data_IF_765552823100
#
_entry.id   IF_765552823100
#
_cell.length_a   1.000
_cell.length_b   1.000
_cell.length_c   1.000
_cell.angle_alpha   90.00
_cell.angle_beta   90.00
_cell.angle_gamma   90.00
#
_symmetry.space_group_name_H-M   'P 1'
#
loop_
_entity.id
_entity.type
_entity.pdbx_description
1 polymer ?
#
# COMPACT_ATOMS: atom_id res chain seq x y z
N UNK A 1 -4.08 16.92 -10.04
CA UNK A 1 -5.00 15.53 -10.19
C UNK A 1 -5.33 15.51 -8.74
N UNK A 2 -6.64 14.16 -8.44
CA UNK A 2 -7.69 14.45 -7.38
C UNK A 2 -6.74 13.15 -6.88
N UNK A 3 -6.01 12.46 -5.49
CA UNK A 3 -6.33 11.48 -4.79
C UNK A 3 -7.06 11.51 -4.16
N UNK A 4 -7.98 10.42 -4.08
CA UNK A 4 -9.03 9.65 -2.99
C UNK A 4 -8.58 8.69 -2.67
N UNK A 5 -8.43 9.06 -0.88
CA UNK A 5 -7.52 8.05 -0.06
C UNK A 5 -8.83 8.17 1.19
N UNK A 6 -8.80 7.37 2.54
CA UNK A 6 -9.20 6.87 3.05
C UNK A 6 -8.13 6.94 4.31
N UNK A 7 -8.41 7.08 5.77
CA UNK A 7 -7.04 6.89 6.96
C UNK A 7 -6.66 6.04 7.29
N UNK A 8 -5.61 5.22 6.82
CA UNK A 8 -4.23 3.97 6.89
C UNK A 8 -5.34 2.90 5.89
N UNK A 9 -5.27 3.25 4.96
CA UNK A 9 -5.56 2.57 3.60
C UNK A 9 -4.27 2.39 2.69
N UNK A 10 -4.49 1.96 1.88
CA UNK A 10 -3.57 1.26 0.55
C UNK A 10 -3.05 2.30 -0.06
N UNK A 11 -4.07 3.66 -0.09
CA UNK A 11 -4.25 4.96 -0.84
C UNK A 11 -2.62 5.88 0.04
N UNK A 12 -2.36 5.55 0.89
CA UNK A 12 -1.41 6.25 1.69
C UNK A 12 -0.28 5.70 0.53
N UNK A 13 0.07 4.72 0.20
CA UNK A 13 1.31 4.53 -0.91
C UNK A 13 1.51 5.13 -2.25
N UNK A 14 0.10 5.72 -2.78
CA UNK A 14 -0.34 6.69 -3.88
C UNK A 14 0.46 8.11 -3.43
N UNK A 15 -0.14 8.48 -1.86
CA UNK A 15 -0.15 9.94 -1.63
C UNK A 15 1.57 10.03 -1.38
N UNK A 16 2.09 9.43 -0.90
CA UNK A 16 3.43 9.10 -0.32
C UNK A 16 4.42 9.40 -1.89
N UNK A 17 3.86 8.46 -3.03
CA UNK A 17 4.63 8.60 -4.10
C UNK A 17 4.43 9.90 -4.63
N UNK A 18 3.16 10.05 -4.68
CA UNK A 18 2.99 11.98 -5.12
C UNK A 18 3.29 12.77 -4.78
N UNK A 19 3.52 12.95 -3.08
CA UNK A 19 4.86 13.81 -2.70
C UNK A 19 6.37 13.66 -2.83
N UNK A 20 6.99 12.08 -3.13
CA UNK A 20 8.13 12.27 -3.45
C UNK A 20 8.33 13.14 -4.90
N UNK A 21 7.11 12.82 -5.89
CA UNK A 21 7.72 13.09 -7.45
C UNK A 21 7.27 14.52 -7.28
N UNK A 22 6.57 15.10 -6.67
CA UNK A 22 6.71 16.50 -6.02
C UNK A 22 5.62 17.19 -7.29
N UNK A 23 4.71 16.49 -7.39
CA UNK A 23 3.32 16.11 -8.26
C UNK A 23 2.74 17.27 -7.97
N UNK A 24 1.90 17.73 -8.90
CA UNK A 24 0.34 18.89 -8.58
C UNK A 24 -0.58 18.23 -8.27
N UNK A 25 -1.46 18.18 -7.05
CA UNK A 25 -2.24 17.00 -6.54
C UNK A 25 -3.18 17.38 -5.48
N UNK A 26 -4.85 17.45 -5.16
CA UNK A 26 -5.45 17.26 -4.13
C UNK A 26 -5.46 16.02 -3.54
N UNK A 27 -5.21 16.15 -2.29
CA UNK A 27 -5.66 14.51 -1.70
C UNK A 27 -7.43 15.03 -1.13
N UNK A 28 -8.60 14.10 -1.21
CA UNK A 28 -9.51 13.58 -0.98
C UNK A 28 -9.83 12.89 -0.07
N UNK A 29 -10.60 12.92 1.04
CA UNK A 29 -11.09 12.12 1.49
C UNK A 29 -12.23 11.52 1.22
N UNK A 30 -12.33 9.95 0.77
CA UNK A 30 -13.54 9.45 0.27
C UNK A 30 -14.94 9.31 1.08
N UNK A 31 -16.13 9.63 0.61
CA UNK A 31 -17.08 9.53 0.67
C UNK A 31 -17.78 8.04 0.23
N UNK A 32 -17.37 7.18 0.91
CA UNK A 32 -18.17 5.53 0.12
C UNK A 32 -19.50 5.46 -0.21
N UNK A 33 -20.38 6.30 0.82
CA UNK A 33 -21.60 5.91 0.58
C UNK A 33 -22.39 7.14 -0.49
N UNK A 34 -21.37 8.53 -1.20
CA UNK A 34 -21.39 9.01 -1.73
C UNK A 34 -22.17 8.42 -3.17
N UNK A 35 -23.08 9.27 -4.18
CA UNK A 35 -23.32 8.94 -5.22
C UNK A 35 -22.06 9.60 -6.26
N UNK A 36 -21.73 10.48 -5.61
CA UNK A 36 -20.15 11.46 -6.82
C UNK A 36 -19.12 10.32 -6.42
N UNK A 37 -18.90 9.75 -5.37
CA UNK A 37 -17.82 8.60 -5.71
C UNK A 37 -17.94 7.56 -6.26
N UNK A 38 -19.13 7.30 -6.01
CA UNK A 38 -19.20 5.69 -6.76
C UNK A 38 -19.47 5.75 -8.16
N UNK A 39 -19.68 7.02 -8.89
CA UNK A 39 -19.21 7.64 -10.63
C UNK A 39 -18.39 7.92 -10.81
N UNK A 40 -17.25 8.13 -9.65
CA UNK A 40 -15.49 8.20 -9.69
C UNK A 40 -14.94 6.97 -9.64
N UNK A 41 -15.41 6.10 -8.69
CA UNK A 41 -14.88 4.63 -8.61
C UNK A 41 -16.09 3.74 -8.23
N UNK A 42 -16.44 3.15 -9.24
CA UNK A 42 -18.20 2.04 -8.75
C UNK A 42 -17.84 1.05 -7.93
N UNK A 43 -16.79 0.74 -8.16
CA UNK A 43 -16.12 -0.08 -6.50
C UNK A 43 -16.44 0.12 -5.33
N UNK A 44 -16.64 1.85 -5.24
CA UNK A 44 -16.44 2.53 -4.03
C UNK A 44 -15.04 1.57 -2.93
N UNK A 45 -13.96 1.97 -3.42
CA UNK A 45 -13.08 1.80 -3.01
C UNK A 45 -11.97 2.68 -2.99
N UNK A 46 -10.99 2.59 -2.31
CA UNK A 46 -9.94 3.59 -2.43
C UNK A 46 -8.37 2.96 -2.77
N UNK A 47 -7.29 2.99 -3.69
CA UNK A 47 -7.32 4.59 -3.84
C UNK A 47 -7.85 4.50 -5.08
N UNK A 48 -8.19 6.16 -5.83
CA UNK A 48 -8.74 6.29 -7.16
C UNK A 48 -8.16 7.50 -6.99
N UNK A 49 -7.09 7.74 -8.71
CA UNK A 49 -6.62 9.15 -8.91
C UNK A 49 -7.39 9.61 -10.12
N UNK A 50 -7.72 10.63 -9.88
CA UNK A 50 -8.92 11.38 -10.88
C UNK A 50 -7.42 12.33 -11.71
N UNK A 51 -7.92 12.00 -12.76
CA UNK A 51 -6.46 12.88 -13.58
C UNK A 51 -7.31 13.93 -14.88
N UNK A 52 -8.79 14.34 -14.86
CA UNK A 52 -9.39 14.71 -15.57
C UNK A 52 -9.88 14.03 -17.02
N UNK A 53 -9.38 12.85 -16.73
CA UNK A 53 -10.09 12.05 -17.84
C UNK A 53 -11.33 11.58 -17.86
N UNK A 54 -11.92 10.50 -18.59
CA UNK A 54 -13.11 9.97 -19.10
C UNK A 54 -13.35 9.31 -17.37
N UNK A 55 -12.52 8.61 -16.80
CA UNK A 55 -12.86 7.45 -15.37
C UNK A 55 -11.33 7.80 -15.13
N UNK A 56 -11.19 7.95 -13.42
CA UNK A 56 -10.07 7.55 -12.22
C UNK A 56 -9.23 6.73 -12.75
N UNK A 57 -8.14 6.57 -12.29
CA UNK A 57 -7.48 5.51 -12.39
C UNK A 57 -7.66 4.64 -11.09
N UNK A 58 -7.36 3.55 -11.06
CA UNK A 58 -7.58 3.00 -9.17
C UNK A 58 -6.32 1.32 -9.65
N UNK A 59 -6.79 0.58 -8.73
CA UNK A 59 -5.42 0.30 -8.28
C UNK A 59 -3.86 0.60 -7.61
N UNK A 60 -3.99 0.49 -6.34
CA UNK A 60 -2.95 1.09 -5.51
C UNK A 60 -1.09 0.92 -7.03
N UNK A 61 -0.95 -0.33 -7.03
CA UNK A 61 0.26 -0.87 -8.06
C UNK A 61 -0.07 0.16 -9.65
N UNK A 62 -1.29 0.13 -10.25
CA UNK A 62 -1.13 0.61 -11.25
C UNK A 62 -1.09 2.11 -11.23
N UNK A 63 -1.91 2.68 -10.05
CA UNK A 63 -1.84 4.30 -9.72
C UNK A 63 0.24 4.44 -9.29
N UNK A 64 0.04 3.53 -8.77
CA UNK A 64 2.16 4.03 -8.16
C UNK A 64 3.13 3.72 -9.74
N UNK A 65 2.95 3.12 -10.39
CA UNK A 65 3.36 2.97 -11.95
C UNK A 65 2.56 3.87 -12.82
N UNK A 66 1.66 4.56 -12.90
CA UNK A 66 1.28 5.70 -13.86
C UNK A 66 2.24 6.96 -12.92
N UNK A 67 2.18 7.47 -11.44
CA UNK A 67 2.86 8.51 -11.16
C UNK A 67 4.76 8.30 -11.54
N UNK A 68 5.36 7.23 -11.44
CA UNK A 68 6.32 6.97 -11.73
C UNK A 68 6.71 7.62 -13.52
N UNK A 69 5.60 6.56 -14.07
CA UNK A 69 6.04 7.06 -15.83
C UNK A 69 5.06 8.45 -15.81
N UNK A 70 4.68 9.66 -15.40
CA UNK A 70 4.58 10.80 -15.30
C UNK A 70 5.58 11.43 -14.60
N UNK A 71 6.42 10.72 -13.90
CA UNK A 71 7.49 11.95 -13.15
C UNK A 71 8.71 11.12 -12.80
N UNK A 72 9.48 10.55 -14.16
CA UNK A 72 10.73 9.96 -14.53
C UNK A 72 11.79 9.96 -13.32
N UNK A 73 12.06 11.58 -13.36
CA UNK A 73 13.24 12.64 -12.95
C UNK A 73 13.01 12.10 -10.95
N UNK A 74 11.70 11.38 -10.76
CA UNK A 74 11.51 11.32 -9.34
C UNK A 74 12.08 10.12 -8.89
N UNK A 75 13.05 9.36 -9.84
CA UNK A 75 13.92 8.03 -9.52
C UNK A 75 12.86 6.90 -8.80
N UNK A 76 11.98 6.91 -8.60
CA UNK A 76 11.22 6.19 -7.53
C UNK A 76 10.51 4.67 -8.41
N UNK A 77 10.87 4.64 -9.46
CA UNK A 77 10.40 3.61 -10.36
C UNK A 77 11.43 2.72 -10.26
N UNK A 78 11.33 1.66 -11.36
CA UNK A 78 12.40 0.62 -12.00
C UNK A 78 13.62 1.40 -12.47
N UNK A 79 14.99 0.39 -11.99
CA UNK A 79 15.81 0.69 -12.85
C UNK A 79 15.45 0.66 -14.30
N UNK A 80 16.15 1.24 -15.66
CA UNK A 80 16.06 0.79 -16.99
C UNK A 80 16.47 -0.64 -17.38
N UNK A 81 15.62 -1.50 -18.35
CA UNK A 81 15.68 -2.79 -18.73
C UNK A 81 14.29 -3.42 -18.13
N UNK A 82 14.01 -4.49 -19.39
CA UNK A 82 12.86 -5.63 -18.79
C UNK A 82 12.81 -6.04 -17.92
N UNK A 83 14.21 -7.02 -17.61
CA UNK A 83 14.16 -7.18 -15.81
C UNK A 83 13.98 -6.46 -15.03
N UNK A 84 14.63 -5.45 -14.76
CA UNK A 84 14.03 -4.35 -13.58
C UNK A 84 12.84 -4.02 -13.85
N UNK A 85 12.24 -3.67 -14.63
CA UNK A 85 10.51 -3.61 -14.47
C UNK A 85 9.98 -4.69 -14.37
N UNK A 86 10.25 -5.94 -14.64
CA UNK A 86 9.96 -7.06 -14.38
C UNK A 86 10.11 -6.86 -12.74
N UNK A 87 10.68 -7.46 -11.75
CA UNK A 87 11.34 -7.33 -10.63
C UNK A 87 10.49 -6.58 -9.86
N UNK A 88 10.09 -5.09 -10.78
CA UNK A 88 9.31 -4.11 -9.99
C UNK A 88 7.85 -4.52 -9.83
N UNK A 89 7.27 -4.79 -11.22
CA UNK A 89 5.96 -5.54 -11.12
C UNK A 89 6.52 -6.59 -10.32
N UNK A 90 7.15 -7.49 -10.14
CA UNK A 90 6.92 -8.75 -9.43
C UNK A 90 6.66 -8.65 -8.09
N UNK A 91 7.16 -7.42 -7.44
CA UNK A 91 7.67 -6.65 -5.62
C UNK A 91 6.03 -6.22 -6.04
N UNK A 92 5.45 -5.66 -6.65
CA UNK A 92 4.22 -4.68 -6.59
C UNK A 92 2.90 -5.60 -6.18
N UNK A 93 3.47 -7.14 -7.40
CA UNK A 93 1.93 -7.58 -7.29
C UNK A 93 2.40 -8.99 -5.86
N UNK A 94 3.50 -8.82 -5.41
CA UNK A 94 3.40 -9.80 -4.36
C UNK A 94 2.97 -8.75 -3.37
N UNK A 95 2.84 -7.41 -2.87
CA UNK A 95 2.52 -6.42 -2.48
C UNK A 95 0.75 -6.55 -2.79
N UNK A 96 0.73 -6.60 -3.47
CA UNK A 96 -1.02 -6.46 -4.19
C UNK A 96 -1.89 -7.63 -3.97
N UNK A 97 -0.87 -8.97 -4.19
CA UNK A 97 -2.48 -10.17 -4.29
C UNK A 97 -1.86 -10.96 -3.35
N UNK A 98 -0.84 -10.61 -2.76
CA UNK A 98 -0.67 -11.53 -1.27
C UNK A 98 -0.18 -11.39 -0.29
N UNK A 99 -0.11 -9.94 0.55
CA UNK A 99 0.36 -9.33 1.23
C UNK A 99 -0.82 -8.69 1.71
N UNK A 100 -1.13 -7.87 0.95
CA UNK A 100 -2.67 -7.09 0.80
C UNK A 100 -3.80 -8.18 1.56
N UNK A 101 -4.32 -8.71 0.77
CA UNK A 101 -5.45 -9.66 0.73
C UNK A 101 -5.09 -10.67 1.97
N UNK A 102 -3.87 -10.66 2.45
CA UNK A 102 -3.31 -11.71 3.45
C UNK A 102 -4.66 -10.87 5.15
N UNK A 103 -4.56 -9.75 5.05
CA UNK A 103 -5.13 -8.58 6.03
C UNK A 103 -6.62 -8.83 5.89
N UNK A 104 -7.20 -8.92 4.50
CA UNK A 104 -8.79 -8.70 5.01
C UNK A 104 -9.47 -10.15 5.69
N UNK A 105 -8.99 -11.04 5.67
CA UNK A 105 -9.66 -11.69 6.77
C UNK A 105 -9.79 -10.87 8.14
N UNK A 106 -8.85 -10.25 8.72
CA UNK A 106 -8.36 -9.75 10.03
C UNK A 106 -9.46 -8.55 9.84
N UNK A 107 -9.58 -7.67 8.74
CA UNK A 107 -10.35 -6.42 8.70
C UNK A 107 -11.86 -6.88 8.53
N UNK A 108 -11.88 -7.59 7.47
CA UNK A 108 -13.55 -8.35 7.01
C UNK A 108 -13.78 -9.38 7.04
N UNK A 109 -13.83 -9.94 8.62
CA UNK A 109 -14.24 -11.37 8.75
C UNK A 109 -15.65 -12.03 8.57
N UNK A 110 -16.32 -11.34 8.41
CA UNK A 110 -17.76 -11.44 7.99
C UNK A 110 -17.56 -12.01 6.23
N UNK A 111 -16.15 -11.79 5.79
CA UNK A 111 -16.25 -12.14 4.18
C UNK A 111 -15.78 -13.20 3.88
N UNK A 112 -14.94 -14.57 4.89
CA UNK A 112 -14.36 -15.21 4.80
C UNK A 112 -15.46 -16.84 5.87
N UNK A 113 -16.31 -16.26 6.28
CA UNK A 113 -17.30 -17.44 6.84
C UNK A 113 -18.52 -16.98 6.66
N UNK A 114 -19.62 -18.09 6.79
CA UNK A 114 -21.16 -18.12 6.74
C UNK A 114 -21.75 -18.13 7.71
N UNK A 115 -20.81 -18.58 9.23
CA UNK A 115 -21.19 -18.27 10.50
C UNK A 115 -20.53 -16.66 10.91
N UNK A 116 -21.97 -16.04 11.41
CA UNK A 116 -22.08 -15.02 12.02
C UNK A 116 -21.86 -14.69 13.39
N UNK A 117 -21.81 -16.35 14.18
CA UNK A 117 -21.03 -16.11 15.35
C UNK A 117 -20.02 -15.24 16.04
N UNK A 118 -19.62 -14.64 16.97
CA UNK A 118 -18.34 -14.20 17.28
C UNK A 118 -17.17 -14.86 17.09
N UNK A 119 -17.26 -16.32 18.03
CA UNK A 119 -16.30 -17.39 17.63
C UNK A 119 -15.92 -17.84 16.29
N UNK A 120 -16.93 -17.60 14.92
CA UNK A 120 -16.36 -17.76 14.05
C UNK A 120 -15.89 -17.00 13.73
N UNK A 121 -15.89 -15.72 13.33
CA UNK A 121 -15.31 -14.44 12.89
C UNK A 121 -14.29 -14.78 13.57
N UNK A 122 -14.00 -14.79 15.09
CA UNK A 122 -12.68 -14.58 15.81
C UNK A 122 -11.79 -15.44 15.21
N UNK A 123 -12.24 -16.96 14.69
CA UNK A 123 -11.65 -17.87 13.95
C UNK A 123 -10.81 -17.63 13.04
N UNK A 124 -11.71 -16.72 11.71
CA UNK A 124 -11.62 -16.30 10.49
C UNK A 124 -10.57 -14.95 10.53
N UNK A 125 -10.18 -14.34 11.87
CA UNK A 125 -9.18 -13.32 12.24
C UNK A 125 -7.91 -14.54 12.74
N UNK A 126 -7.92 -15.25 13.09
CA UNK A 126 -6.86 -16.22 13.91
C UNK A 126 -6.24 -16.88 12.95
N UNK A 127 -6.88 -17.19 11.63
CA UNK A 127 -7.10 -17.68 10.26
C UNK A 127 -5.50 -16.64 9.47
N UNK A 128 -5.99 -15.65 9.34
CA UNK A 128 -5.13 -14.17 8.38
C UNK A 128 -3.88 -14.57 9.38
N UNK A 129 -3.65 -14.52 10.31
CA UNK A 129 -2.19 -14.67 10.87
C UNK A 129 -1.11 -15.33 10.35
N UNK A 130 -0.95 -15.97 10.30
CA UNK A 130 0.15 -17.56 9.60
C UNK A 130 0.05 -17.15 8.40
N UNK A 131 -0.89 -16.13 7.45
CA UNK A 131 -0.95 -15.82 5.68
C UNK A 131 0.04 -14.50 6.63
N UNK A 132 -0.09 -13.51 6.88
CA UNK A 132 0.31 -12.68 7.21
C UNK A 132 2.02 -12.99 7.45
N UNK A 133 2.02 -13.45 8.73
CA UNK A 133 3.89 -13.76 9.27
C UNK A 133 4.10 -14.09 7.99
N UNK A 134 3.77 -15.44 6.88
CA UNK A 134 4.29 -15.73 5.99
C UNK A 134 4.90 -15.00 5.06
N UNK A 135 3.74 -13.80 4.67
CA UNK A 135 4.05 -12.77 3.69
C UNK A 135 5.43 -11.80 4.09
N UNK A 136 5.06 -11.13 5.41
CA UNK A 136 6.11 -10.67 5.90
C UNK A 136 6.94 -11.03 6.08
N UNK A 137 7.48 -12.51 6.26
CA UNK A 137 9.04 -13.30 6.16
C UNK A 137 9.76 -12.98 5.15
N UNK A 138 8.79 -12.95 3.66
CA UNK A 138 9.08 -12.98 2.49
C UNK A 138 9.49 -11.39 2.19
N UNK A 139 8.33 -10.35 2.69
CA UNK A 139 8.83 -9.18 2.73
C UNK A 139 10.00 -8.65 3.11
N UNK A 140 10.78 -9.18 4.69
CA UNK A 140 11.62 -8.85 5.13
C UNK A 140 12.80 -9.36 4.49
N UNK A 141 12.93 -10.78 3.50
CA UNK A 141 13.38 -11.26 2.80
C UNK A 141 14.11 -10.26 1.39
N UNK A 142 12.74 -10.12 1.13
CA UNK A 142 13.26 -9.34 -0.37
C UNK A 142 13.74 -7.56 0.26
N UNK A 143 13.52 -7.46 1.25
CA UNK A 143 14.01 -5.81 1.56
C UNK A 143 15.70 -6.17 2.47
N UNK A 144 16.07 -7.11 2.76
CA UNK A 144 17.31 -7.97 3.23
C UNK A 144 18.15 -8.20 1.54
N UNK A 145 17.91 -8.49 0.73
CA UNK A 145 17.92 -8.56 -0.37
C UNK A 145 18.52 -7.08 -1.58
N UNK A 146 17.34 -6.59 -0.93
CA UNK A 146 17.58 -5.24 -2.01
C UNK A 146 18.19 -4.21 -0.80
N UNK A 147 19.43 -4.94 -0.22
CA UNK A 147 19.55 -3.45 0.42
C UNK A 147 19.31 -2.76 1.22
N UNK A 148 18.15 -3.38 2.41
CA UNK A 148 17.40 -2.40 2.92
C UNK A 148 16.46 -1.36 2.19
N UNK A 149 16.18 -1.17 0.85
CA UNK A 149 14.98 -0.92 0.86
C UNK A 149 14.36 -2.59 -0.32
N UNK A 150 12.77 -2.28 -0.61
CA UNK A 150 11.87 -3.44 -1.24
C UNK A 150 12.71 -3.98 -2.60
N UNK A 151 13.05 -2.58 -3.84
CA UNK A 151 14.01 -2.55 -4.96
C UNK A 151 14.91 -2.47 -4.65
N UNK A 152 16.23 -3.28 -5.16
CA UNK A 152 17.48 -2.72 -5.84
C UNK A 152 18.68 -1.40 -4.86
N UNK A 153 18.30 -1.72 -3.61
CA UNK A 153 19.06 -0.32 -2.59
C UNK A 153 18.43 0.95 -2.65
N UNK A 154 17.13 1.24 -3.62
CA UNK A 154 17.16 2.80 -3.67
C UNK A 154 15.79 2.71 -3.35
N UNK A 155 15.10 3.91 -2.70
CA UNK A 155 13.84 4.47 -2.64
C UNK A 155 13.10 4.06 -3.52
N UNK A 156 11.60 3.35 -3.99
CA UNK A 156 10.94 3.50 -4.75
C UNK A 156 9.41 3.40 -4.02
N UNK A 157 8.58 3.63 -5.09
CA UNK A 157 7.13 2.78 -4.79
C UNK A 157 6.18 1.99 -4.29
N UNK A 158 7.77 0.81 -4.21
CA UNK A 158 7.66 -0.34 -3.50
C UNK A 158 8.11 -0.64 -1.73
N UNK A 159 8.78 0.25 -1.39
CA UNK A 159 8.97 1.01 -0.32
C UNK A 159 7.41 1.80 0.59
N UNK A 160 7.12 2.40 -0.02
CA UNK A 160 6.00 2.97 0.10
C UNK A 160 4.56 2.43 0.20
N UNK A 161 4.43 1.24 -0.75
CA UNK A 161 3.33 -0.04 -0.46
C UNK A 161 3.89 -0.59 0.58
N UNK A 162 4.86 -1.19 0.62
CA UNK A 162 5.22 -1.63 2.06
C UNK A 162 4.72 -1.28 3.16
N UNK A 163 5.33 0.04 3.35
CA UNK A 163 5.25 1.06 4.47
C UNK A 163 4.20 0.65 5.22
N UNK A 164 2.68 1.30 4.01
CA UNK A 164 1.60 0.97 4.78
C UNK A 164 0.99 -0.31 5.13
N UNK A 165 1.43 -1.34 4.18
CA UNK A 165 0.89 -2.45 4.17
C UNK A 165 1.88 -3.26 5.68
N UNK A 166 2.81 -2.70 6.45
CA UNK A 166 3.10 -3.44 7.19
C UNK A 166 2.62 -2.64 8.56
N UNK A 167 2.43 -1.44 8.16
CA UNK A 167 2.03 -0.87 9.77
C UNK A 167 0.17 -1.61 9.89
N UNK A 168 -0.22 -2.49 9.31
CA UNK A 168 -1.70 -3.15 9.78
C UNK A 168 -1.26 -4.31 10.56
N UNK A 169 0.30 -5.04 10.58
CA UNK A 169 0.82 -5.95 11.46
C UNK A 169 0.92 -5.56 12.94
N UNK A 170 0.52 -4.06 12.82
CA UNK A 170 0.38 -3.50 14.69
C UNK A 170 -1.29 -4.07 15.11
N UNK A 171 -2.35 -5.25 14.44
CA UNK A 171 -3.59 -5.29 14.87
C UNK A 171 -3.36 -6.79 14.70
N UNK A 172 -1.85 -7.53 14.57
CA UNK A 172 -1.67 -8.95 14.79
C UNK A 172 -0.84 -8.65 15.65
N UNK A 173 -0.82 -10.48 16.32
CA UNK A 173 0.22 -10.86 17.52
C UNK A 173 1.33 -10.57 17.63
N UNK A 174 2.47 -10.58 15.83
CA UNK A 174 3.80 -10.28 15.66
C UNK A 174 3.91 -9.22 14.87
N UNK A 175 3.99 -7.84 14.88
CA UNK A 175 4.30 -6.65 14.61
C UNK A 175 5.08 -6.68 13.48
N UNK A 176 5.05 -5.58 12.39
CA UNK A 176 6.55 -5.17 11.88
C UNK A 176 7.67 -4.91 12.69
N UNK A 177 8.06 -5.03 13.89
CA UNK A 177 9.22 -4.87 14.95
C UNK A 177 9.82 -5.86 15.18
N UNK A 178 8.99 -6.92 14.67
CA UNK A 178 9.79 -8.21 14.89
C UNK A 178 10.37 -8.61 13.71
N UNK A 179 10.25 -8.17 12.58
CA UNK A 179 10.95 -8.82 11.65
C UNK A 179 11.69 -7.60 10.99
N UNK A 180 13.32 -7.87 11.13
CA UNK A 180 14.64 -7.06 11.31
C UNK A 180 14.29 -6.08 10.18
N UNK A 181 14.34 -6.34 8.63
CA UNK A 181 14.98 -5.73 7.73
C UNK A 181 13.34 -4.92 7.30
N UNK A 182 12.45 -5.28 7.83
CA UNK A 182 10.64 -4.39 7.79
C UNK A 182 11.14 -3.37 8.59
N UNK A 183 11.85 -3.79 9.77
CA UNK A 183 11.84 -2.52 11.17
C UNK A 183 12.68 -1.44 10.86
N UNK A 184 14.00 -2.22 10.34
CA UNK A 184 14.56 -1.22 9.85
C UNK A 184 14.09 0.32 8.94
N UNK A 185 13.56 -0.65 7.70
CA UNK A 185 12.60 -0.21 6.53
C UNK A 185 11.79 0.69 7.24
N UNK A 186 11.15 0.45 8.06
CA UNK A 186 9.81 1.27 8.72
C UNK A 186 10.72 2.40 9.21
N UNK A 187 11.52 2.19 10.27
CA UNK A 187 11.83 3.54 10.94
C UNK A 187 12.82 4.45 9.83
N UNK A 188 12.85 4.33 8.94
CA UNK A 188 13.80 5.10 7.83
C UNK A 188 12.40 5.61 7.08
N UNK A 189 11.38 5.11 7.07
CA UNK A 189 9.90 5.78 5.66
C UNK A 189 9.33 6.44 7.11
N UNK A 190 9.63 6.51 8.04
CA UNK A 190 8.90 7.39 9.35
C UNK A 190 9.89 8.54 9.91
N UNK A 191 10.84 8.59 9.36
CA UNK A 191 12.00 9.64 9.18
C UNK A 191 11.88 10.53 7.73
N UNK A 192 11.29 9.70 6.95
CA UNK A 192 10.80 10.72 5.56
C UNK A 192 9.95 11.59 5.34
N UNK A 193 10.15 12.79 4.94
CA UNK A 193 9.53 14.26 5.07
C UNK A 193 8.30 14.11 4.50
N UNK A 194 8.11 13.38 3.58
CA UNK A 194 7.03 13.07 2.56
C UNK A 194 5.85 12.12 3.58
N UNK A 195 6.80 11.57 4.07
CA UNK A 195 5.76 10.54 5.12
C UNK A 195 5.37 11.19 5.75
N UNK A 196 6.10 11.78 6.74
CA UNK A 196 5.60 12.51 7.79
C UNK A 196 4.24 13.57 8.20
N UNK A 197 4.74 14.04 6.41
CA UNK A 197 3.47 14.47 5.94
C UNK A 197 1.91 13.95 5.84
N UNK A 198 2.26 13.24 5.28
CA UNK A 198 1.22 12.21 4.94
C UNK A 198 0.58 11.66 5.60
N UNK A 199 1.16 11.35 6.76
CA UNK A 199 0.89 10.31 7.80
C UNK A 199 0.35 11.12 9.21
N UNK A 200 0.53 12.76 9.09
CA UNK A 200 0.10 13.72 9.56
C UNK A 200 -1.91 14.56 9.01
N UNK A 201 -1.46 14.25 7.69
CA UNK A 201 -2.42 15.19 7.02
C UNK A 201 -3.82 13.95 6.61
N UNK A 202 -3.16 12.56 6.94
CA UNK A 202 -4.66 11.50 6.50
C UNK A 202 -5.39 12.18 7.88
N UNK A 203 -4.84 12.28 9.37
CA UNK A 203 -5.88 12.38 10.64
C UNK A 203 -7.16 13.29 10.46
N UNK A 204 -6.69 14.44 9.54
CA UNK A 204 -7.69 15.73 9.41
C UNK A 204 -9.00 15.25 8.21
#
# INVERSE_FOLDING_TARGET
MKLYYAPGTCALACWIALEWAGADYQAVRADYSSEEYKRINPLAAVPALDIGEKRALTQAPAILQYIVALHPEAGIGANEGLLNEFEMNEILSFLASDLHPAFWPLFFPQRYTTDESEAALEKAKQAAFARIDRAMQHLDKLIAEGNGHVYQGKRSIADAYAFVMARWTEYTPKSWKEYPNVAALMQRMEQDAAVQKVMAAQKG
#
